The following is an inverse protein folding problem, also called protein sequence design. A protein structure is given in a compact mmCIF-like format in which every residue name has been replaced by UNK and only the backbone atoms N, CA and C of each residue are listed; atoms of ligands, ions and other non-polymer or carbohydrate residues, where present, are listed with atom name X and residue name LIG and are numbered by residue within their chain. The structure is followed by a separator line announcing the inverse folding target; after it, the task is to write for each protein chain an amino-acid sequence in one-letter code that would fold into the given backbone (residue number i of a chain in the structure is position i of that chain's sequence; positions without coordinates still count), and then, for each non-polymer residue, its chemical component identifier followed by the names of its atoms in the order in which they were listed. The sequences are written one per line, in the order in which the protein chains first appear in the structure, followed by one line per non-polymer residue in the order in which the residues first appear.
data_IF_470088585980
#
_entry.id   IF_470088585980
#
_cell.length_a   1.000
_cell.length_b   1.000
_cell.length_c   1.000
_cell.angle_alpha   90.00
_cell.angle_beta   90.00
_cell.angle_gamma   90.00
#
_symmetry.space_group_name_H-M   'P 1'
#
loop_
_entity.id
_entity.type
_entity.pdbx_description
1 polymer ?
#
# COMPACT_ATOMS: atom_id res chain seq x y z
N UNK A 1 11.31 -2.40 13.58
CA UNK A 1 9.90 -1.72 13.60
C UNK A 1 10.60 -0.06 12.91
N UNK A 2 9.59 0.35 12.14
CA UNK A 2 9.60 1.59 11.33
C UNK A 2 10.02 2.89 12.73
N UNK A 3 10.70 3.64 12.21
CA UNK A 3 11.06 4.71 13.15
C UNK A 3 10.02 5.58 12.89
N UNK A 4 9.48 6.03 11.93
CA UNK A 4 8.53 6.86 10.67
C UNK A 4 7.51 6.15 9.63
N UNK A 5 6.66 7.09 9.41
CA UNK A 5 5.57 6.69 8.53
C UNK A 5 6.25 6.74 6.45
N UNK A 6 7.67 7.65 6.31
CA UNK A 6 8.22 7.45 5.18
C UNK A 6 9.17 5.96 5.32
N UNK A 7 9.56 5.76 6.32
CA UNK A 7 10.29 4.35 5.97
C UNK A 7 10.04 3.28 5.89
N UNK A 8 8.29 3.45 6.35
CA UNK A 8 7.18 2.26 6.07
C UNK A 8 6.80 2.73 4.60
N UNK A 9 6.00 3.36 4.21
CA UNK A 9 5.94 3.56 2.53
C UNK A 9 7.25 3.29 1.62
N UNK A 10 8.31 3.94 1.94
CA UNK A 10 9.78 3.20 1.27
C UNK A 10 10.10 1.70 1.26
N UNK A 11 9.69 0.83 2.49
CA UNK A 11 9.27 -0.31 2.57
C UNK A 11 8.40 -0.87 2.19
N UNK A 12 6.99 -0.39 1.94
CA UNK A 12 5.85 -0.40 1.15
C UNK A 12 5.95 -0.59 -0.74
N UNK A 13 6.58 0.05 -0.67
CA UNK A 13 7.02 0.58 -2.26
C UNK A 13 8.03 -0.74 -2.64
N UNK A 14 9.17 -0.44 -2.25
CA UNK A 14 10.05 -1.76 -2.26
C UNK A 14 9.62 -3.10 -2.50
N UNK A 15 8.48 -3.54 -1.61
CA UNK A 15 7.81 -4.91 -1.52
C UNK A 15 7.07 -5.08 -2.72
N UNK A 16 6.45 -4.05 -3.31
CA UNK A 16 5.30 -4.10 -4.07
C UNK A 16 6.10 -4.32 -5.07
N UNK A 17 7.38 -2.84 -5.84
CA UNK A 17 8.07 -2.79 -7.17
C UNK A 17 8.35 -4.19 -7.08
N UNK A 18 9.21 -5.16 -6.13
CA UNK A 18 9.41 -6.05 -6.41
C UNK A 18 8.85 -7.37 -6.32
N UNK A 19 7.66 -7.37 -6.13
CA UNK A 19 6.85 -8.40 -6.46
C UNK A 19 5.85 -8.01 -8.08
N UNK A 20 5.81 -6.96 -8.20
CA UNK A 20 5.75 -6.62 -9.63
C UNK A 20 6.39 -6.97 -11.07
N UNK A 21 5.75 -7.50 -12.08
CA UNK A 21 7.06 -8.02 -13.32
C UNK A 21 6.90 -6.66 -13.84
N UNK A 22 7.71 -5.96 -14.65
CA UNK A 22 7.79 -5.25 -16.09
C UNK A 22 6.94 -5.30 -16.62
N UNK A 23 6.31 -4.36 -17.57
CA UNK A 23 6.20 -3.57 -17.46
C UNK A 23 4.93 -2.55 -16.71
N UNK A 24 5.52 -1.92 -15.72
CA UNK A 24 4.26 -1.39 -14.52
C UNK A 24 4.72 -0.44 -14.69
N UNK A 25 3.15 0.40 -14.80
CA UNK A 25 3.41 2.28 -14.58
C UNK A 25 3.01 2.72 -13.48
N UNK A 26 1.43 1.71 -12.63
CA UNK A 26 1.23 2.13 -11.39
C UNK A 26 0.76 0.70 -10.79
N UNK A 27 1.04 0.84 -9.24
CA UNK A 27 0.79 0.10 -8.68
C UNK A 27 -0.50 0.49 -7.34
N UNK A 28 -1.52 -0.22 -7.05
CA UNK A 28 -2.35 0.39 -5.89
C UNK A 28 -2.55 -0.65 -5.12
N UNK A 29 -3.00 -0.41 -3.75
CA UNK A 29 -2.98 -0.70 -2.68
C UNK A 29 -3.97 -0.49 -2.08
N UNK A 30 -5.07 -1.43 -2.19
CA UNK A 30 -6.70 -1.01 -1.59
C UNK A 30 -6.59 -1.64 0.01
N UNK A 31 -6.15 -1.11 1.28
CA UNK A 31 -5.99 -2.21 2.55
C UNK A 31 -7.25 -1.54 3.60
N UNK A 32 -8.08 -2.52 4.09
CA UNK A 32 -8.85 -2.50 5.40
C UNK A 32 -8.15 -2.95 6.65
N UNK A 33 -8.70 -2.11 7.71
CA UNK A 33 -8.03 -2.66 9.05
C UNK A 33 -9.51 -3.17 9.87
N UNK A 34 -9.60 -4.41 10.67
CA UNK A 34 -10.56 -4.32 11.24
C UNK A 34 -9.42 -4.95 12.62
N UNK A 35 -9.68 -4.23 13.28
CA UNK A 35 -8.27 -4.11 14.79
C UNK A 35 -7.00 -4.32 14.70
N UNK A 36 -6.68 -5.73 14.58
CA UNK A 36 -5.44 -5.90 14.21
C UNK A 36 -5.47 -6.98 12.88
N UNK A 37 -6.38 -7.02 12.23
CA UNK A 37 -6.92 -8.07 10.72
C UNK A 37 -6.39 -7.18 9.46
N UNK A 38 -5.76 -7.09 8.81
CA UNK A 38 -5.63 -6.41 7.50
C UNK A 38 -6.19 -7.39 6.57
N UNK A 39 -7.03 -6.67 5.45
CA UNK A 39 -7.03 -7.23 4.23
C UNK A 39 -6.78 -5.84 3.19
N UNK A 40 -6.23 -6.65 2.31
CA UNK A 40 -5.41 -5.92 1.69
C UNK A 40 -5.20 -6.42 -0.28
N UNK A 41 -5.81 -5.16 -1.16
CA UNK A 41 -6.14 -5.80 -2.47
C UNK A 41 -4.89 -5.19 -3.11
N UNK A 42 -3.89 -5.72 -4.08
CA UNK A 42 -2.98 -5.17 -4.40
C UNK A 42 -3.32 -5.04 -6.34
N UNK A 43 -3.45 -3.85 -6.98
CA UNK A 43 -3.87 -4.39 -8.18
C UNK A 43 -2.66 -2.94 -9.08
N UNK A 44 -2.24 -3.85 -10.25
CA UNK A 44 -1.19 -3.17 -11.53
C UNK A 44 -1.71 -2.70 -12.21
N UNK A 45 -0.94 -2.09 -13.06
CA UNK A 45 -1.09 -1.54 -14.62
C UNK A 45 -0.26 -1.03 -15.41
N UNK A 46 0.04 -1.71 -16.88
CA UNK A 46 0.86 -1.74 -17.40
C UNK A 46 1.10 -0.46 -18.43
N UNK A 47 -0.04 0.77 -18.59
CA UNK A 47 0.15 1.57 -19.28
C UNK A 47 -0.86 1.14 -20.72
N UNK A 48 -1.34 0.45 -21.26
CA UNK A 48 -2.06 -0.16 -22.46
C UNK A 48 -3.57 0.50 -21.93
N UNK A 49 -3.91 -0.04 -21.05
CA UNK A 49 -5.56 0.91 -20.19
C UNK A 49 -6.11 1.40 -19.31
N UNK A 50 -6.91 1.78 -19.23
CA UNK A 50 -7.06 2.36 -17.64
C UNK A 50 -7.58 0.99 -16.91
N UNK A 51 -8.13 0.26 -17.13
CA UNK A 51 -8.20 -0.81 -15.87
C UNK A 51 -6.73 -1.75 -15.89
N UNK A 52 -7.26 -2.32 -14.98
CA UNK A 52 -5.27 -3.08 -14.05
C UNK A 52 -5.41 -3.97 -14.73
N UNK A 53 -4.11 -4.38 -15.62
CA UNK A 53 -3.45 -5.68 -15.90
C UNK A 53 -3.39 -6.74 -15.23
N UNK A 54 -3.62 -6.36 -13.56
CA UNK A 54 -4.01 -7.54 -13.29
C UNK A 54 -3.46 -7.28 -11.75
N UNK A 55 -3.46 -8.65 -10.94
CA UNK A 55 -3.62 -8.39 -9.52
C UNK A 55 -2.13 -9.41 -8.95
N UNK A 56 -1.83 -8.27 -7.63
CA UNK A 56 -0.35 -9.14 -6.95
C UNK A 56 -1.32 -9.98 -5.69
N UNK A 57 -0.06 -11.06 -5.72
CA UNK A 57 -0.62 -12.33 -4.90
C UNK A 57 0.81 -12.25 -4.01
N UNK A 58 0.65 -12.14 -2.91
CA UNK A 58 1.82 -12.86 -2.16
C UNK A 58 2.60 -11.59 -1.79
N UNK A 59 2.41 -10.57 -2.12
CA UNK A 59 3.21 -9.48 -1.89
C UNK A 59 3.78 -9.75 -0.38
N UNK A 60 5.78 -10.16 0.00
CA UNK A 60 5.60 -9.97 1.22
C UNK A 60 5.93 -9.06 2.34
N UNK A 61 5.19 -9.24 3.60
CA UNK A 61 5.38 -8.17 4.64
C UNK A 61 3.97 -7.25 4.52
N UNK A 62 3.44 -7.63 3.58
CA UNK A 62 2.66 -6.26 2.99
C UNK A 62 1.67 -6.01 4.36
N UNK A 63 0.39 -7.19 4.49
CA UNK A 63 0.05 -6.55 5.93
C UNK A 63 0.48 -6.15 7.60
N UNK A 64 2.12 -7.07 7.58
CA UNK A 64 2.97 -6.32 8.52
C UNK A 64 2.96 -4.81 8.20
N UNK A 65 3.11 -4.47 7.22
CA UNK A 65 3.26 -2.99 7.10
C UNK A 65 2.31 -1.90 7.00
N UNK A 66 1.04 -2.55 6.55
CA UNK A 66 -0.11 -1.74 6.89
C UNK A 66 -0.37 -1.70 8.19
N UNK A 67 -0.40 -2.83 8.91
CA UNK A 67 -0.53 -2.70 10.20
C UNK A 67 0.59 -1.31 10.88
N UNK A 68 1.79 -1.91 10.82
CA UNK A 68 2.82 -0.65 11.33
C UNK A 68 2.39 0.70 11.09
N UNK A 69 2.05 0.50 9.60
CA UNK A 69 1.88 2.38 9.00
C UNK A 69 0.50 2.77 9.72
N UNK A 70 -1.21 2.09 9.82
CA UNK A 70 -1.68 2.10 11.11
C UNK A 70 -1.44 2.57 12.19
N UNK A 71 -0.37 2.17 13.01
CA UNK A 71 0.17 2.56 14.03
C UNK A 71 0.70 4.07 14.17
N UNK A 72 1.79 4.35 13.08
CA UNK A 72 2.44 5.49 13.12
C UNK A 72 1.65 6.73 12.49
N UNK A 73 0.47 6.55 11.60
CA UNK A 73 -0.63 7.26 11.27
C UNK A 73 -1.79 7.09 12.07
N UNK A 74 -1.76 7.00 13.29
CA UNK A 74 -2.91 6.60 14.46
C UNK A 74 -3.60 8.24 14.04
N UNK A 75 -4.11 8.43 14.45
CA UNK A 75 -5.00 9.90 14.86
C UNK A 75 -5.68 9.85 16.37
N UNK A 76 -5.18 10.43 17.17
CA UNK A 76 -5.45 10.58 18.42
C UNK A 76 -6.75 10.42 18.76
N UNK A 77 -7.94 11.31 17.95
CA UNK A 77 -9.51 11.61 18.18
C UNK A 77 -10.37 10.02 17.57
N UNK A 78 -9.27 9.71 16.53
CA UNK A 78 -10.17 8.61 15.53
C UNK A 78 -9.41 7.72 15.57
N UNK A 79 -8.36 7.24 16.02
CA UNK A 79 -7.77 6.20 16.18
C UNK A 79 -7.20 5.67 14.93
N UNK A 80 -7.16 4.30 14.70
CA UNK A 80 -6.65 4.17 13.51
C UNK A 80 -7.66 4.28 11.85
N UNK A 81 -6.47 4.10 11.29
CA UNK A 81 -7.60 4.00 9.71
C UNK A 81 -7.99 2.81 9.62
N UNK A 82 -9.77 2.93 9.17
CA UNK A 82 -10.41 2.25 8.50
C UNK A 82 -9.89 1.34 7.29
N UNK A 83 -9.75 2.58 6.11
CA UNK A 83 -8.94 2.28 5.05
C UNK A 83 -7.98 2.83 4.73
N UNK A 84 -7.11 2.38 4.13
CA UNK A 84 -5.68 3.02 3.49
C UNK A 84 -5.40 2.78 1.83
N UNK A 85 -5.60 3.79 0.82
CA UNK A 85 -5.16 3.96 -0.68
C UNK A 85 -3.87 4.19 -0.51
N UNK A 86 -2.82 3.17 -1.30
CA UNK A 86 -1.56 3.69 -1.47
C UNK A 86 -1.28 3.69 -2.75
N UNK A 87 -1.26 4.40 -3.56
CA UNK A 87 -1.39 4.43 -5.27
C UNK A 87 0.82 4.82 -5.74
N UNK A 88 1.57 3.91 -6.10
CA UNK A 88 2.97 4.27 -6.38
C UNK A 88 2.90 4.25 -7.90
N UNK A 89 3.66 5.11 -8.46
CA UNK A 89 3.94 5.51 -9.95
C UNK A 89 4.95 4.78 -10.10
N UNK A 90 5.57 4.40 -11.42
CA UNK A 90 6.78 4.10 -11.96
C UNK A 90 7.98 5.01 -12.21
N UNK A 91 7.36 6.55 -11.28
CA UNK A 91 8.44 7.12 -11.74
C UNK A 91 9.30 7.77 -10.23
N UNK A 92 8.25 6.75 -9.10
CA UNK A 92 8.96 6.42 -7.86
C UNK A 92 7.37 7.51 -6.91
N UNK A 93 6.93 8.62 -7.64
CA UNK A 93 6.35 9.08 -6.57
C UNK A 93 5.35 8.44 -6.25
N UNK A 94 4.64 8.56 -4.94
CA UNK A 94 3.41 7.79 -4.59
C UNK A 94 2.51 8.79 -3.60
N UNK A 95 1.51 8.24 -3.65
CA UNK A 95 0.22 9.01 -3.00
C UNK A 95 -0.37 8.33 -1.93
N UNK A 96 -0.85 8.61 -0.68
CA UNK A 96 -1.59 7.84 -0.03
C UNK A 96 -2.53 8.96 1.17
N UNK A 97 -3.53 7.84 0.95
CA UNK A 97 -4.95 8.53 1.77
C UNK A 97 -5.53 7.54 2.19
N UNK A 98 -5.87 7.72 3.68
CA UNK A 98 -6.27 7.73 4.64
C UNK A 98 -7.74 7.62 5.11
N UNK A 99 -8.98 6.53 5.38
CA UNK A 99 -10.33 6.79 5.73
C UNK A 99 -10.27 6.55 7.30
N UNK A 100 -11.09 7.15 8.55
CA UNK A 100 -10.78 6.68 9.22
C UNK A 100 -12.60 6.51 9.95
#
# INVERSE_FOLDING_TARGET
MFSDAIECYEAMGKALTSSARPPWTRILVDASLEGSRVDAVVSYWNGQTDKPAGYLTGVPMLARYVYELARLVRDEEKGFFKKCHFDLRSDGKFNVEFEY
#
